data_IF_201135584537
#
_entry.id   IF_201135584537
#
_cell.length_a   1.000
_cell.length_b   1.000
_cell.length_c   1.000
_cell.angle_alpha   90.00
_cell.angle_beta   90.00
_cell.angle_gamma   90.00
#
_symmetry.space_group_name_H-M   'P 1'
#
loop_
_entity.id
_entity.type
_entity.pdbx_description
1 polymer ?
#
# COMPACT_ATOMS: atom_id res chain seq x y z
N UNK A 1 -22.05 29.93 60.27
CA UNK A 1 -21.74 28.38 59.37
C UNK A 1 -22.26 28.77 58.34
N UNK A 2 -23.21 29.91 57.84
CA UNK A 2 -22.90 30.12 56.24
C UNK A 2 -21.89 30.32 55.18
N UNK A 3 -20.88 30.93 56.24
CA UNK A 3 -19.61 31.30 54.96
C UNK A 3 -18.47 30.10 54.97
N UNK A 4 -19.27 28.90 55.81
CA UNK A 4 -18.17 28.21 55.78
C UNK A 4 -18.79 26.71 54.67
N UNK A 5 -19.72 26.60 54.48
CA UNK A 5 -20.50 26.15 53.49
C UNK A 5 -20.39 26.41 51.91
N UNK A 6 -20.37 27.97 51.66
CA UNK A 6 -19.76 28.31 50.78
C UNK A 6 -18.44 27.95 50.43
N UNK A 7 -17.61 27.87 51.08
CA UNK A 7 -15.95 27.75 50.96
C UNK A 7 -16.12 25.93 50.13
N UNK A 8 -16.64 25.47 51.01
CA UNK A 8 -16.84 23.75 50.56
C UNK A 8 -17.13 23.65 48.97
N UNK A 9 -18.57 24.27 49.00
CA UNK A 9 -18.98 23.99 47.83
C UNK A 9 -18.31 24.78 46.45
N UNK A 10 -17.80 25.85 46.60
CA UNK A 10 -16.41 26.32 45.86
C UNK A 10 -15.39 25.53 45.60
N UNK A 11 -14.70 24.85 46.82
CA UNK A 11 -13.51 24.10 46.29
C UNK A 11 -14.01 22.42 45.51
N UNK A 12 -15.63 22.00 45.98
CA UNK A 12 -15.95 21.13 44.98
C UNK A 12 -16.09 20.99 43.61
N UNK A 13 -16.71 22.46 43.37
CA UNK A 13 -16.84 22.96 41.89
C UNK A 13 -15.49 23.19 41.22
N UNK A 14 -14.24 23.65 42.17
CA UNK A 14 -13.13 23.72 41.26
C UNK A 14 -12.73 22.50 40.94
N UNK A 15 -13.14 21.48 41.77
CA UNK A 15 -12.53 19.85 41.37
C UNK A 15 -13.04 19.14 40.37
N UNK A 16 -14.27 19.36 39.88
CA UNK A 16 -14.99 18.71 39.25
C UNK A 16 -15.22 19.67 37.84
N UNK A 17 -14.40 20.93 38.55
CA UNK A 17 -13.72 21.13 36.71
C UNK A 17 -12.76 20.98 36.48
N UNK A 18 -11.51 20.46 37.20
CA UNK A 18 -10.21 20.00 36.76
C UNK A 18 -10.32 18.69 36.50
N UNK A 19 -12.01 17.93 36.78
CA UNK A 19 -12.07 16.59 36.39
C UNK A 19 -12.24 16.18 35.05
N UNK A 20 -12.65 17.25 33.78
CA UNK A 20 -13.29 16.83 32.74
C UNK A 20 -13.03 17.30 31.58
N UNK A 21 -11.33 17.86 31.48
CA UNK A 21 -10.85 17.74 30.20
C UNK A 21 -9.36 17.29 30.11
N UNK A 22 -9.54 16.05 30.22
CA UNK A 22 -8.60 15.20 29.68
C UNK A 22 -8.86 14.87 28.22
N UNK A 23 -7.80 16.39 28.01
CA UNK A 23 -7.37 16.00 26.52
C UNK A 23 -7.12 14.94 25.99
N UNK A 24 -8.04 14.26 24.96
CA UNK A 24 -7.18 13.31 24.18
C UNK A 24 -5.85 13.07 23.96
N UNK A 25 -5.02 13.09 24.23
CA UNK A 25 -3.44 13.07 23.70
C UNK A 25 -3.37 12.43 22.65
N UNK A 26 -3.41 13.23 21.44
CA UNK A 26 -4.07 12.92 19.75
C UNK A 26 -2.31 12.23 19.65
N UNK A 27 -2.48 11.10 20.02
CA UNK A 27 -1.32 10.04 19.66
C UNK A 27 -1.15 10.19 18.20
N UNK A 28 -0.44 10.68 17.21
CA UNK A 28 0.23 10.39 15.73
C UNK A 28 0.24 8.73 15.74
N UNK A 29 -0.32 8.57 14.56
CA UNK A 29 -0.39 6.76 13.84
C UNK A 29 0.55 7.31 12.83
N UNK A 30 1.39 5.69 13.09
CA UNK A 30 2.75 5.59 12.32
C UNK A 30 1.99 4.10 11.38
N UNK A 31 2.54 4.50 9.92
CA UNK A 31 2.36 3.92 9.24
C UNK A 31 3.23 3.42 7.94
N UNK A 32 3.39 2.16 7.49
CA UNK A 32 4.19 2.00 6.82
C UNK A 32 3.34 1.22 5.04
N UNK A 33 3.85 2.55 4.17
CA UNK A 33 3.34 1.86 2.72
C UNK A 33 5.14 1.35 1.77
N UNK A 34 4.20 0.48 0.92
CA UNK A 34 5.04 0.06 0.04
C UNK A 34 5.07 0.67 -1.31
N UNK A 35 6.15 1.09 -1.76
CA UNK A 35 5.81 2.11 -3.69
C UNK A 35 5.33 1.17 -4.59
N UNK A 36 5.37 -0.13 -4.45
CA UNK A 36 4.96 -1.28 -5.52
C UNK A 36 4.39 -2.04 -4.60
N UNK A 37 2.93 -2.76 -5.05
CA UNK A 37 2.44 -4.04 -4.48
C UNK A 37 3.35 -5.24 -4.85
N UNK A 38 3.70 -5.22 -6.25
CA UNK A 38 3.76 -6.34 -6.59
C UNK A 38 5.49 -6.04 -7.72
N UNK A 39 6.75 -6.61 -7.21
CA UNK A 39 8.01 -6.56 -7.68
C UNK A 39 8.49 -7.34 -8.67
N UNK A 40 9.52 -7.55 -9.49
CA UNK A 40 10.24 -8.30 -10.14
C UNK A 40 11.51 -9.12 -9.16
N UNK A 41 12.03 -10.43 -9.38
CA UNK A 41 12.75 -11.12 -9.04
C UNK A 41 13.90 -10.18 -8.47
N UNK A 42 14.63 -10.26 -7.54
CA UNK A 42 15.72 -8.89 -7.49
C UNK A 42 16.06 -7.38 -7.26
N UNK A 43 14.63 -7.37 -8.00
CA UNK A 43 14.38 -5.28 -7.73
C UNK A 43 14.30 -5.05 -6.01
N UNK A 44 14.15 -4.13 -6.07
CA UNK A 44 14.42 -2.92 -4.74
C UNK A 44 13.08 -2.84 -4.44
N UNK A 45 12.12 -3.17 -3.15
CA UNK A 45 11.09 -2.80 -2.49
C UNK A 45 11.71 -1.29 -1.72
N UNK A 46 10.95 -0.06 -1.81
CA UNK A 46 11.00 0.68 -1.12
C UNK A 46 9.51 1.15 -0.45
N UNK A 47 9.89 1.48 1.13
CA UNK A 47 8.86 1.23 2.25
C UNK A 47 8.78 2.54 3.08
N UNK A 48 8.04 3.84 2.58
CA UNK A 48 7.88 4.65 3.44
C UNK A 48 7.44 4.55 4.89
N UNK A 49 8.15 5.17 5.99
CA UNK A 49 7.77 5.36 6.86
C UNK A 49 6.98 6.65 7.48
N UNK A 50 5.75 6.68 7.67
CA UNK A 50 5.24 7.93 7.61
C UNK A 50 4.64 8.35 8.85
N UNK A 51 4.24 9.04 9.25
CA UNK A 51 3.60 9.21 10.87
C UNK A 51 2.66 10.79 10.48
N UNK A 52 1.48 10.67 11.28
CA UNK A 52 0.21 11.71 10.78
C UNK A 52 -0.98 10.85 11.16
N UNK A 53 -1.55 11.70 10.60
CA UNK A 53 -3.16 11.26 10.78
C UNK A 53 -3.80 11.89 12.15
N UNK A 54 -3.80 12.77 12.43
CA UNK A 54 -4.79 13.42 13.31
C UNK A 54 -6.21 14.34 13.12
N UNK A 55 -5.63 14.92 11.87
CA UNK A 55 -6.81 15.80 10.84
C UNK A 55 -8.16 14.77 10.98
N UNK A 56 -8.99 15.37 10.90
CA UNK A 56 -10.99 14.98 10.50
C UNK A 56 -10.54 13.67 11.53
N UNK A 57 -10.68 13.48 12.52
CA UNK A 57 -11.16 12.38 13.54
C UNK A 57 -10.17 11.41 13.21
N UNK A 58 -8.65 11.22 13.16
CA UNK A 58 -7.73 10.17 12.35
C UNK A 58 -8.12 9.79 11.33
N UNK A 59 -8.98 10.52 10.49
CA UNK A 59 -9.11 9.85 8.87
C UNK A 59 -8.50 10.47 7.32
N UNK A 60 -7.15 11.10 7.82
CA UNK A 60 -6.72 11.90 7.23
C UNK A 60 -4.85 11.31 6.80
N UNK A 61 -4.43 11.59 5.58
CA UNK A 61 -3.51 10.93 5.04
C UNK A 61 -2.34 12.08 5.28
N UNK A 62 -2.42 12.91 6.44
CA UNK A 62 -1.73 14.14 6.78
C UNK A 62 -1.00 13.63 7.66
N UNK A 63 0.53 14.40 6.91
CA UNK A 63 1.86 13.71 7.56
C UNK A 63 2.08 15.12 8.96
N UNK A 64 2.41 15.02 10.09
CA UNK A 64 2.64 15.95 11.09
C UNK A 64 4.01 15.25 11.93
N UNK A 65 4.83 14.22 11.87
CA UNK A 65 5.88 14.12 13.09
C UNK A 65 6.72 13.45 11.67
N UNK A 66 7.39 12.26 12.79
CA UNK A 66 8.17 11.47 12.49
C UNK A 66 8.08 9.92 12.88
N UNK A 67 8.62 9.05 12.65
CA UNK A 67 8.91 8.18 13.58
C UNK A 67 10.47 8.19 14.47
N UNK A 68 10.45 7.68 15.39
CA UNK A 68 11.08 7.79 16.11
C UNK A 68 12.41 7.06 16.30
N UNK A 69 13.33 7.10 15.99
CA UNK A 69 14.54 6.62 15.28
C UNK A 69 15.23 5.32 16.55
N UNK A 70 15.09 5.92 17.62
CA UNK A 70 15.87 4.63 18.49
C UNK A 70 14.58 4.11 19.03
N UNK A 71 13.10 4.30 18.79
CA UNK A 71 12.29 3.37 19.43
C UNK A 71 11.68 2.57 18.45
N UNK A 72 12.13 2.38 17.32
CA UNK A 72 11.15 1.86 16.10
C UNK A 72 12.31 1.08 15.10
N UNK A 73 11.85 0.17 14.64
CA UNK A 73 12.40 -0.87 13.73
C UNK A 73 11.75 -1.37 12.82
N UNK A 74 12.19 -1.34 11.90
CA UNK A 74 11.60 -1.76 10.32
C UNK A 74 12.26 -3.36 10.26
N UNK A 75 10.98 -4.33 9.68
CA UNK A 75 11.47 -6.12 9.73
C UNK A 75 10.49 -6.03 8.22
N UNK A 76 11.05 -7.03 7.61
CA UNK A 76 10.67 -7.73 6.84
C UNK A 76 10.19 -9.48 7.15
N UNK A 77 9.21 -9.63 6.53
CA UNK A 77 8.88 -11.33 7.06
C UNK A 77 8.85 -11.98 5.75
N UNK A 78 9.64 -12.95 5.45
CA UNK A 78 9.94 -13.50 4.04
C UNK A 78 8.59 -14.55 4.04
N UNK A 79 8.34 -14.94 2.91
CA UNK A 79 7.06 -16.24 2.56
C UNK A 79 7.84 -17.56 3.38
N UNK A 80 8.85 -17.54 3.83
CA UNK A 80 9.04 -18.66 5.21
C UNK A 80 9.31 -18.18 6.56
N UNK A 81 8.49 -17.67 6.50
CA UNK A 81 8.26 -16.67 7.92
C UNK A 81 9.61 -16.12 8.61
N UNK A 82 10.58 -16.00 7.58
CA UNK A 82 11.76 -15.48 8.36
C UNK A 82 11.74 -14.19 8.66
N UNK A 83 11.98 -12.99 9.97
CA UNK A 83 11.39 -12.42 9.87
C UNK A 83 13.22 -11.74 9.91
N UNK A 84 13.38 -10.60 9.45
CA UNK A 84 14.34 -9.95 8.84
C UNK A 84 14.13 -8.43 9.25
N UNK A 85 15.34 -7.70 10.17
CA UNK A 85 15.27 -6.65 11.00
C UNK A 85 16.28 -6.03 9.34
N UNK A 86 15.66 -5.12 9.10
CA UNK A 86 15.73 -4.09 7.78
C UNK A 86 16.11 -2.58 8.10
N UNK A 87 16.32 -2.54 9.44
CA UNK A 87 16.62 -0.99 10.35
C UNK A 87 17.70 -0.11 9.56
N UNK A 88 18.78 -0.98 9.27
CA UNK A 88 19.98 0.09 8.90
C UNK A 88 19.85 0.19 7.52
N UNK A 89 18.48 0.26 6.76
CA UNK A 89 18.49 0.69 5.12
C UNK A 89 17.72 2.02 5.10
N UNK A 90 17.44 2.53 6.75
CA UNK A 90 16.37 3.36 6.80
C UNK A 90 17.17 4.35 6.30
N UNK A 91 16.45 5.68 5.80
CA UNK A 91 17.13 6.93 5.20
C UNK A 91 16.17 7.66 5.55
N UNK A 92 16.17 8.99 5.93
CA UNK A 92 15.56 10.11 6.33
C UNK A 92 15.53 10.98 5.06
N UNK A 93 14.06 11.27 4.72
CA UNK A 93 13.71 12.26 3.44
C UNK A 93 13.42 13.25 3.12
N UNK A 94 13.16 13.67 4.83
CA UNK A 94 12.47 15.16 5.00
C UNK A 94 14.12 16.18 5.28
N UNK A 95 13.57 17.47 5.45
CA UNK A 95 14.39 18.42 5.58
C UNK A 95 14.15 18.42 7.41
N UNK A 96 15.38 18.71 7.48
CA UNK A 96 15.59 19.08 9.43
C UNK A 96 14.83 20.33 9.44
N UNK A 97 14.38 20.43 11.16
CA UNK A 97 14.05 21.65 11.30
C UNK A 97 15.40 22.18 11.68
N UNK A 98 15.57 23.62 11.58
CA UNK A 98 16.39 24.85 11.64
C UNK A 98 15.50 25.21 13.21
N UNK A 99 16.49 26.57 13.26
CA UNK A 99 16.11 27.11 14.51
C UNK A 99 14.81 27.91 14.23
N UNK A 100 15.00 28.34 13.05
CA UNK A 100 13.60 29.29 12.48
C UNK A 100 12.42 28.13 11.47
N UNK A 101 12.77 27.56 11.13
CA UNK A 101 11.95 26.52 10.43
C UNK A 101 11.97 25.14 10.29
N UNK A 102 10.34 24.89 10.75
CA UNK A 102 10.17 23.78 10.74
C UNK A 102 10.45 22.29 9.87
N UNK A 103 10.42 21.08 10.62
CA UNK A 103 10.67 20.08 9.45
C UNK A 103 9.71 19.80 8.86
N UNK A 104 10.25 20.17 7.31
CA UNK A 104 8.77 19.14 6.19
C UNK A 104 9.58 18.18 5.50
N UNK A 105 8.52 18.01 4.67
CA UNK A 105 8.14 16.67 3.84
C UNK A 105 9.23 15.11 5.14
N UNK A 106 8.45 15.29 6.43
CA UNK A 106 8.57 14.01 7.53
C UNK A 106 8.50 12.97 7.31
N UNK A 107 9.55 12.18 7.02
CA UNK A 107 9.44 10.74 6.45
C UNK A 107 10.90 10.03 6.42
N UNK A 108 10.38 8.42 6.48
CA UNK A 108 11.72 7.54 6.21
C UNK A 108 11.35 7.06 5.32
N UNK A 109 12.93 6.66 4.35
CA UNK A 109 12.50 5.57 3.29
C UNK A 109 12.97 4.21 4.09
N UNK A 110 12.67 3.56 4.07
CA UNK A 110 13.84 1.85 4.33
C UNK A 110 13.46 1.07 3.01
N UNK A 111 14.06 -0.13 2.66
CA UNK A 111 14.29 -0.53 1.18
C UNK A 111 15.29 -2.45 1.38
N UNK A 112 14.41 -3.27 0.91
CA UNK A 112 15.24 -4.67 0.78
C UNK A 112 14.67 -4.98 -0.84
N UNK A 113 15.64 -5.95 -0.96
CA UNK A 113 15.60 -6.62 -2.28
C UNK A 113 15.48 -8.29 -1.78
N UNK A 114 14.69 -9.21 -2.55
CA UNK A 114 14.75 -10.41 -2.39
C UNK A 114 14.67 -11.16 -3.44
N UNK A 115 15.48 -11.94 -3.67
CA UNK A 115 15.21 -13.22 -5.34
C UNK A 115 14.18 -14.57 -5.21
N UNK A 116 13.88 -14.08 -4.02
CA UNK A 116 12.69 -15.67 -3.67
C UNK A 116 11.13 -14.85 -4.09
N UNK A 117 10.61 -15.30 -4.81
CA UNK A 117 8.92 -15.17 -5.20
C UNK A 117 7.99 -15.40 -4.09
N UNK A 118 7.22 -14.62 -3.80
CA UNK A 118 6.01 -15.00 -2.29
C UNK A 118 5.70 -13.44 -2.04
N UNK A 119 4.80 -13.71 -1.11
CA UNK A 119 4.23 -13.04 0.03
C UNK A 119 4.99 -12.16 1.05
N UNK A 120 5.22 -11.38 0.72
CA UNK A 120 6.43 -10.25 1.95
C UNK A 120 6.13 -9.94 3.09
N UNK A 121 5.84 -9.76 3.81
CA UNK A 121 5.13 -8.92 4.80
C UNK A 121 6.01 -7.39 5.46
N UNK A 122 5.79 -6.49 5.22
CA UNK A 122 6.61 -5.07 5.79
C UNK A 122 6.15 -5.10 7.33
N UNK A 123 6.77 -4.62 8.53
CA UNK A 123 6.25 -4.36 9.53
C UNK A 123 7.32 -3.38 10.31
N UNK A 124 6.25 -2.15 10.49
CA UNK A 124 7.25 -0.69 11.08
C UNK A 124 6.79 -0.92 12.44
N UNK A 125 7.53 -1.25 13.57
CA UNK A 125 7.40 -1.79 14.65
C UNK A 125 8.00 -0.50 15.62
N UNK A 126 7.05 -0.25 16.81
CA UNK A 126 7.92 1.16 17.75
C UNK A 126 7.37 0.77 19.24
N UNK A 127 7.99 0.78 20.38
CA UNK A 127 7.76 1.03 21.31
C UNK A 127 8.76 2.12 22.27
N UNK A 128 7.43 2.16 23.34
CA UNK A 128 8.21 4.00 23.40
C UNK A 128 7.16 3.98 24.68
N UNK A 129 8.36 4.51 26.09
CA UNK A 129 7.54 4.76 27.54
C UNK A 129 7.72 6.09 27.38
N UNK A 130 6.36 7.12 27.58
CA UNK A 130 5.91 8.08 27.86
C UNK A 130 5.88 8.30 29.54
N UNK A 131 6.97 9.60 29.96
CA UNK A 131 6.81 9.68 31.33
C UNK A 131 6.38 10.61 31.82
N UNK A 132 5.40 11.62 30.61
CA UNK A 132 4.30 12.30 30.89
C UNK A 132 3.18 11.86 31.36
N UNK A 133 2.99 10.98 30.38
CA UNK A 133 1.20 9.93 30.57
C UNK A 133 1.52 9.05 31.68
N UNK A 134 2.88 8.50 31.59
CA UNK A 134 2.77 7.21 32.54
C UNK A 134 2.26 5.93 31.73
N UNK A 135 2.75 6.12 30.72
CA UNK A 135 1.80 5.07 29.51
C UNK A 135 3.07 5.06 28.18
N UNK A 136 3.17 3.20 27.87
CA UNK A 136 3.90 2.49 27.20
C UNK A 136 2.94 2.94 26.09
N UNK A 137 3.90 3.11 24.69
CA UNK A 137 2.66 2.89 23.60
C UNK A 137 3.69 1.95 22.34
N UNK A 138 2.81 0.84 22.02
CA UNK A 138 3.09 -0.34 21.58
C UNK A 138 2.50 -0.20 20.03
N UNK A 139 3.46 -0.13 18.95
CA UNK A 139 3.03 -0.19 17.40
C UNK A 139 2.86 -0.57 16.56
N UNK A 140 2.11 -1.52 15.62
CA UNK A 140 2.44 -2.00 14.20
C UNK A 140 1.94 -1.19 13.42
N UNK A 141 2.56 -1.15 12.41
CA UNK A 141 2.31 -0.70 11.07
C UNK A 141 2.76 -1.75 10.39
N UNK A 142 1.72 -2.35 8.97
CA UNK A 142 2.15 -2.93 8.24
C UNK A 142 2.29 -2.82 6.31
N UNK A 143 2.97 -3.31 5.59
CA UNK A 143 2.29 -3.11 4.33
C UNK A 143 2.98 -4.45 3.56
N UNK A 144 2.85 -4.21 2.62
CA UNK A 144 3.06 -5.69 1.83
C UNK A 144 3.28 -6.00 0.15
N UNK A 145 4.13 -6.73 -0.22
CA UNK A 145 4.69 -6.65 -1.46
C UNK A 145 4.33 -8.37 -1.80
N UNK A 146 3.90 -8.46 -3.03
CA UNK A 146 4.35 -9.61 -3.75
C UNK A 146 6.08 -9.64 -4.64
N UNK A 147 6.66 -10.28 -4.80
CA UNK A 147 7.62 -10.76 -5.25
C UNK A 147 7.29 -11.73 -6.49
N UNK A 148 7.71 -11.56 -7.42
CA UNK A 148 7.11 -12.51 -8.93
C UNK A 148 8.86 -12.41 -10.10
N UNK A 149 8.08 -13.87 -10.77
CA UNK A 149 9.21 -13.45 -11.82
C UNK A 149 8.19 -12.75 -12.91
N UNK A 150 6.97 -12.41 -12.61
CA UNK A 150 6.50 -11.74 -13.81
C UNK A 150 5.64 -10.90 -13.19
N UNK A 151 5.65 -9.47 -12.97
CA UNK A 151 5.08 -8.97 -11.67
C UNK A 151 3.37 -8.19 -12.15
N UNK A 152 2.56 -9.73 -12.57
CA UNK A 152 1.09 -9.38 -12.73
C UNK A 152 0.65 -9.82 -11.71
N UNK A 153 -0.85 -8.32 -11.65
CA UNK A 153 -1.51 -9.32 -10.73
C UNK A 153 -2.16 -10.76 -11.04
N UNK A 154 -2.62 -11.28 -12.15
CA UNK A 154 -2.76 -12.37 -12.52
C UNK A 154 -1.68 -13.49 -11.82
N UNK A 155 -0.72 -13.27 -11.64
CA UNK A 155 0.22 -13.86 -11.65
C UNK A 155 0.29 -14.39 -10.32
N UNK A 156 0.43 -13.21 -9.41
CA UNK A 156 0.36 -13.08 -7.71
C UNK A 156 -0.93 -13.51 -6.55
N UNK A 157 -1.67 -13.50 -8.00
CA UNK A 157 -3.76 -13.72 -7.12
C UNK A 157 -3.67 -14.76 -6.39
N UNK A 158 -3.07 -15.81 -6.33
CA UNK A 158 -3.05 -17.16 -5.45
C UNK A 158 -2.10 -17.42 -4.43
N UNK A 159 -1.21 -16.16 -4.26
CA UNK A 159 -0.30 -15.92 -3.25
C UNK A 159 -1.02 -16.08 -1.58
N UNK A 160 -0.61 -16.83 -0.60
CA UNK A 160 -1.44 -17.05 0.43
C UNK A 160 -0.74 -15.99 1.46
N UNK A 161 0.63 -16.37 1.57
CA UNK A 161 1.21 -15.82 2.94
C UNK A 161 0.91 -14.56 3.30
N UNK A 162 0.09 -13.72 3.14
CA UNK A 162 -0.05 -12.36 3.92
C UNK A 162 -1.53 -12.54 4.75
N UNK A 163 -1.69 -13.87 5.33
CA UNK A 163 -2.13 -14.12 6.40
C UNK A 163 -1.76 -14.34 7.62
N UNK A 164 -0.72 -14.20 7.53
CA UNK A 164 0.42 -14.75 8.77
C UNK A 164 0.07 -13.48 9.65
N UNK A 165 0.29 -13.93 11.04
CA UNK A 165 0.22 -13.09 12.18
C UNK A 165 2.09 -12.37 12.40
N UNK A 166 2.36 -11.30 12.58
CA UNK A 166 3.65 -11.29 12.38
C UNK A 166 4.65 -10.17 13.37
N UNK A 167 3.54 -9.58 14.44
CA UNK A 167 3.49 -9.20 15.22
C UNK A 167 3.14 -9.51 16.55
N UNK A 168 3.75 -10.26 17.29
CA UNK A 168 2.70 -11.79 18.24
C UNK A 168 2.80 -10.89 19.43
N UNK A 169 3.48 -9.49 19.09
CA UNK A 169 3.35 -8.97 21.04
C UNK A 169 2.81 -7.85 21.22
N UNK A 170 2.33 -7.19 20.32
CA UNK A 170 1.12 -6.01 20.03
C UNK A 170 -0.23 -6.15 19.24
N UNK A 171 -0.97 -4.93 19.11
CA UNK A 171 -1.88 -5.28 18.33
C UNK A 171 -1.44 -4.95 16.44
N UNK A 172 -2.21 -6.09 15.75
CA UNK A 172 -2.07 -6.34 14.36
C UNK A 172 -3.34 -6.39 13.51
N UNK A 173 -2.79 -5.68 12.32
CA UNK A 173 -4.15 -6.30 10.99
C UNK A 173 -3.42 -7.20 10.51
N UNK A 174 -4.36 -8.32 10.02
CA UNK A 174 -4.05 -9.48 9.25
C UNK A 174 -5.33 -9.74 7.82
N UNK A 175 -4.66 -9.22 6.81
CA UNK A 175 -5.53 -9.22 5.72
C UNK A 175 -5.77 -10.80 5.34
N UNK A 176 -7.37 -11.13 5.41
CA UNK A 176 -7.39 -12.85 4.65
C UNK A 176 -7.94 -12.66 3.22
N UNK A 177 -6.80 -11.33 2.79
CA UNK A 177 -7.22 -12.00 1.17
C UNK A 177 -5.41 -11.71 1.03
N UNK A 178 -5.46 -11.70 -0.51
CA UNK A 178 -4.26 -10.78 -0.95
C UNK A 178 -4.42 -9.53 -1.05
N UNK A 179 -3.12 -8.55 -0.24
CA UNK A 179 -3.25 -7.29 -0.32
C UNK A 179 -2.30 -6.96 -1.77
N UNK A 180 -1.63 -7.82 -2.20
CA UNK A 180 -0.88 -7.19 -3.24
C UNK A 180 -1.45 -7.19 -4.69
N UNK A 181 -2.93 -7.83 -4.82
CA UNK A 181 -3.72 -8.24 -5.71
C UNK A 181 -5.20 -7.77 -5.46
N UNK A 182 -5.52 -6.95 -4.54
CA UNK A 182 -6.44 -6.18 -4.25
C UNK A 182 -7.29 -5.50 -5.75
N UNK A 183 -8.62 -5.75 -6.06
CA UNK A 183 -9.14 -4.84 -6.95
C UNK A 183 -10.78 -4.41 -6.52
N UNK A 184 -10.75 -3.58 -7.26
CA UNK A 184 -12.19 -2.47 -6.92
C UNK A 184 -13.43 -3.18 -6.97
N UNK A 185 -14.08 -2.84 -5.77
CA UNK A 185 -15.68 -3.51 -5.95
C UNK A 185 -15.54 -5.30 -4.76
N UNK A 186 -14.17 -5.83 -4.94
CA UNK A 186 -13.76 -7.04 -3.96
C UNK A 186 -14.15 -6.59 -2.79
N UNK A 187 -15.28 -7.87 -2.14
CA UNK A 187 -15.43 -7.92 -0.62
C UNK A 187 -14.24 -8.96 -0.18
N UNK A 188 -13.66 -7.87 0.98
CA UNK A 188 -12.58 -8.21 1.84
C UNK A 188 -12.31 -8.25 3.30
N UNK A 189 -11.95 -8.93 3.98
CA UNK A 189 -11.86 -9.19 5.16
C UNK A 189 -10.44 -8.72 5.92
N UNK A 190 -10.30 -8.37 7.01
CA UNK A 190 -8.86 -8.01 7.88
C UNK A 190 -9.56 -8.43 9.52
N UNK A 191 -8.66 -8.79 10.04
CA UNK A 191 -8.38 -9.50 11.36
C UNK A 191 -7.37 -8.62 11.65
N UNK A 192 -8.42 -8.30 13.07
CA UNK A 192 -7.54 -7.18 14.20
C UNK A 192 -7.34 -8.35 15.08
N UNK A 193 -5.65 -8.48 15.93
CA UNK A 193 -5.15 -9.22 17.00
C UNK A 193 -4.57 -8.28 17.88
N UNK A 194 -4.90 -8.53 18.94
CA UNK A 194 -4.02 -8.05 20.25
C UNK A 194 -2.67 -9.40 20.58
N UNK A 195 -1.85 -9.17 20.51
CA UNK A 195 -0.92 -10.76 20.71
C UNK A 195 -1.48 -11.41 20.62
N UNK A 196 -1.77 -11.94 19.38
CA UNK A 196 -2.19 -13.17 18.36
C UNK A 196 -3.99 -13.39 18.72
N UNK A 197 -4.19 -12.95 19.65
CA UNK A 197 -6.29 -13.12 20.03
C UNK A 197 -6.77 -11.75 19.30
N UNK A 198 -7.96 -11.99 18.60
CA UNK A 198 -8.87 -11.44 18.30
C UNK A 198 -9.48 -10.39 19.39
N UNK A 199 -9.66 -9.25 18.81
CA UNK A 199 -10.32 -7.75 19.38
C UNK A 199 -11.63 -7.33 18.65
N UNK A 200 -12.61 -7.94 19.50
CA UNK A 200 -13.81 -7.55 19.13
C UNK A 200 -14.20 -6.24 19.46
N UNK A 201 -15.74 -6.06 18.89
CA UNK A 201 -15.97 -4.48 18.99
C UNK A 201 -14.93 -3.32 19.11
N UNK A 202 -13.76 -3.24 17.89
CA UNK A 202 -12.68 -2.34 17.90
C UNK A 202 -13.05 -1.51 16.74
N UNK A 203 -13.00 -0.49 16.69
CA UNK A 203 -13.26 1.17 16.17
C UNK A 203 -12.07 0.71 15.24
N UNK A 204 -12.67 0.74 13.54
CA UNK A 204 -11.20 0.28 12.54
C UNK A 204 -11.72 1.48 11.55
N UNK A 205 -10.23 2.65 11.36
CA UNK A 205 -10.83 3.91 10.53
C UNK A 205 -10.32 2.85 9.03
N UNK A 206 -10.97 2.76 7.82
CA UNK A 206 -10.68 2.80 6.52
C UNK A 206 -10.18 3.98 5.79
N UNK A 207 -9.19 4.36 5.58
CA UNK A 207 -9.03 5.58 4.82
C UNK A 207 -8.42 5.62 3.54
N UNK A 208 -9.26 6.21 2.67
CA UNK A 208 -8.17 6.52 0.97
C UNK A 208 -7.30 7.50 0.82
N UNK A 209 -6.03 7.20 0.17
CA UNK A 209 -4.65 8.34 0.16
C UNK A 209 -5.63 9.56 -0.48
N UNK A 210 -5.81 9.28 -1.51
CA UNK A 210 -5.83 10.77 -2.55
C UNK A 210 -7.17 11.59 -2.31
N UNK A 211 -7.95 11.00 -1.25
CA UNK A 211 -8.95 12.38 -0.92
C UNK A 211 -9.50 11.98 0.22
N UNK A 212 -8.39 11.41 0.75
CA UNK A 212 -9.18 11.33 2.56
C UNK A 212 -10.48 10.89 2.89
N UNK A 213 -11.05 10.12 1.86
CA UNK A 213 -12.12 9.95 2.16
C UNK A 213 -11.88 8.68 3.50
N UNK A 214 -12.80 8.55 4.26
CA UNK A 214 -12.96 7.91 5.34
C UNK A 214 -13.86 6.95 5.81
N UNK A 215 -14.16 5.65 5.98
CA UNK A 215 -15.02 4.41 6.84
C UNK A 215 -14.50 4.30 8.15
N UNK A 216 -15.55 4.34 8.71
CA UNK A 216 -15.34 3.52 10.38
C UNK A 216 -16.35 2.40 10.26
N UNK A 217 -15.66 1.13 10.38
CA UNK A 217 -15.71 -0.23 10.49
C UNK A 217 -15.81 -0.46 12.48
N UNK A 218 -16.92 -1.89 12.59
CA UNK A 218 -16.35 -2.57 13.79
C UNK A 218 -15.94 -3.91 13.80
N UNK A 219 -15.10 -4.21 14.03
CA UNK A 219 -14.96 -5.93 14.29
C UNK A 219 -16.13 -6.55 14.96
N UNK A 220 -16.31 -7.68 14.21
CA UNK A 220 -17.15 -8.58 14.88
C UNK A 220 -16.16 -9.23 16.25
N UNK A 221 -17.04 -10.59 16.61
CA UNK A 221 -16.49 -11.36 17.41
C UNK A 221 -14.94 -12.26 17.48
N UNK A 222 -14.54 -12.01 16.08
CA UNK A 222 -13.57 -12.95 15.85
C UNK A 222 -12.37 -11.58 15.17
N UNK A 223 -12.60 -10.93 15.76
CA UNK A 223 -11.94 -9.25 15.30
C UNK A 223 -11.93 -9.04 13.73
N UNK A 224 -13.31 -9.74 13.23
CA UNK A 224 -13.03 -9.27 11.97
C UNK A 224 -13.77 -8.28 11.47
N UNK A 225 -13.10 -7.42 10.36
CA UNK A 225 -13.81 -6.66 9.63
C UNK A 225 -14.12 -6.86 7.93
N UNK A 226 -15.23 -6.81 7.76
CA UNK A 226 -15.72 -7.68 6.04
C UNK A 226 -16.29 -5.66 5.42
N UNK A 227 -15.42 -6.07 4.08
CA UNK A 227 -15.88 -4.65 3.47
C UNK A 227 -15.50 -5.02 2.00
N UNK A 228 -16.46 -4.03 1.08
CA UNK A 228 -16.10 -3.70 -0.41
C UNK A 228 -14.57 -2.92 -0.65
N UNK A 229 -14.01 -2.90 -1.79
CA UNK A 229 -12.67 -2.38 -2.42
C UNK A 229 -13.12 -1.63 -2.90
N UNK A 230 -13.10 -0.03 -2.80
CA UNK A 230 -13.50 0.99 -3.85
C UNK A 230 -12.32 1.26 -4.98
N UNK A 231 -12.11 2.08 -5.57
CA UNK A 231 -11.51 2.33 -6.78
C UNK A 231 -10.36 2.19 -6.27
N UNK A 232 -9.29 2.39 -7.22
CA UNK A 232 -7.92 1.78 -7.01
C UNK A 232 -6.65 3.38 -6.57
N UNK A 233 -6.07 2.92 -5.30
CA UNK A 233 -6.10 3.71 -4.51
C UNK A 233 -4.61 3.23 -3.33
N UNK A 234 -4.04 3.68 -2.32
CA UNK A 234 -3.64 3.30 -1.48
C UNK A 234 -4.86 3.44 -0.63
N UNK A 235 -4.49 2.21 0.62
CA UNK A 235 -5.99 2.72 1.62
C UNK A 235 -5.23 2.24 2.95
N UNK A 236 -5.40 2.68 3.80
CA UNK A 236 -4.91 2.44 5.62
C UNK A 236 -5.71 2.28 5.91
N UNK A 237 -5.72 1.31 7.13
CA UNK A 237 -6.39 0.72 8.24
C UNK A 237 -5.71 1.25 9.38
N UNK A 238 -6.48 1.34 10.18
CA UNK A 238 -6.07 1.99 11.78
C UNK A 238 -7.25 1.95 12.70
N UNK A 239 -7.01 1.44 13.80
CA UNK A 239 -7.13 0.77 15.11
C UNK A 239 -5.97 1.42 16.54
N UNK A 240 -6.95 1.42 17.49
CA UNK A 240 -6.08 1.79 18.70
C UNK A 240 -6.81 1.26 19.73
N UNK A 241 -6.22 0.25 20.91
CA UNK A 241 -7.04 -0.06 22.00
C UNK A 241 -5.95 0.13 23.03
N UNK A 242 -6.00 -0.41 24.03
CA UNK A 242 -5.41 -0.08 25.44
C UNK A 242 -5.80 -1.25 26.51
N UNK A 243 -4.78 -1.82 27.29
CA UNK A 243 -4.92 -2.27 28.81
C UNK A 243 -4.60 -1.82 29.41
N UNK A 244 -4.87 -2.12 30.87
CA UNK A 244 -4.13 -1.91 32.28
C UNK A 244 -2.72 -2.75 32.83
N UNK A 245 -2.10 -2.84 31.93
CA UNK A 245 -0.60 -3.54 31.49
C UNK A 245 0.01 -2.57 32.57
N UNK A 246 0.87 -2.76 33.35
CA UNK A 246 1.67 -1.48 34.18
C UNK A 246 3.17 -2.11 35.06
N UNK A 247 3.86 -1.30 34.95
CA UNK A 247 4.80 -1.35 35.59
C UNK A 247 5.29 -0.50 36.81
N UNK A 248 5.30 -0.94 37.44
CA UNK A 248 5.28 0.16 38.50
C UNK A 248 6.77 1.27 38.49
N UNK A 249 6.38 2.47 38.45
CA UNK A 249 7.98 3.34 38.96
C UNK A 249 7.98 4.12 37.21
N UNK A 250 7.03 3.16 36.07
CA UNK A 250 7.09 4.00 34.63
C UNK A 250 5.85 3.77 33.72
N UNK A 251 5.42 2.73 33.95
CA UNK A 251 3.45 2.88 33.60
C UNK A 251 2.72 2.24 34.07
N UNK A 252 1.42 2.85 33.74
CA UNK A 252 0.05 2.58 34.44
C UNK A 252 -1.02 2.29 33.68
N UNK A 253 -0.89 1.69 32.28
CA UNK A 253 -1.45 1.43 30.83
C UNK A 253 -0.02 1.17 29.69
N UNK A 254 -0.45 0.32 28.66
CA UNK A 254 -0.19 0.30 27.75
C UNK A 254 -1.51 0.29 26.67
N UNK A 255 -0.44 1.09 25.37
CA UNK A 255 -1.82 1.71 24.39
C UNK A 255 -1.01 1.25 23.14
N UNK A 256 -2.14 0.24 22.37
CA UNK A 256 -1.67 -0.34 21.45
C UNK A 256 -2.49 0.35 19.94
N UNK A 257 -1.01 0.39 19.14
CA UNK A 257 -1.94 0.88 17.24
C UNK A 257 -1.63 0.02 16.71
N UNK A 258 -2.72 -0.65 15.54
CA UNK A 258 -1.96 -0.97 14.63
C UNK A 258 -2.82 -0.47 13.70
N UNK A 259 -2.04 -0.18 12.90
CA UNK A 259 -1.83 0.14 10.80
C UNK A 259 -1.51 -0.63 9.81
N UNK A 260 -2.64 -0.67 8.69
CA UNK A 260 -2.23 -1.46 7.89
C UNK A 260 -2.59 -0.81 6.50
N UNK A 261 -1.45 -0.68 5.46
CA UNK A 261 -1.38 -0.05 4.26
C UNK A 261 -1.51 -1.46 2.86
N UNK A 262 -2.10 -1.44 1.98
CA UNK A 262 -2.60 -1.97 0.92
C UNK A 262 -3.06 -0.95 -0.70
N UNK A 263 -2.83 -1.43 -1.65
CA UNK A 263 -3.28 -0.96 -2.81
C UNK A 263 -4.46 -1.64 -3.48
N UNK A 264 -5.22 -0.95 -3.93
CA UNK A 264 -6.32 -1.23 -5.16
C UNK A 264 -6.14 -0.86 -5.91
N UNK A 265 -5.67 -2.41 -6.90
CA UNK A 265 -5.17 -2.08 -8.45
C UNK A 265 -5.99 -1.43 -9.37
N UNK A 266 -5.88 -1.03 -10.40
CA UNK A 266 -6.79 -0.96 -11.56
C UNK A 266 -6.97 -2.46 -12.14
N UNK A 267 -7.82 -3.09 -12.00
CA UNK A 267 -7.85 -4.22 -13.00
C UNK A 267 -6.56 -4.47 -13.95
N UNK A 268 -5.59 -5.41 -13.67
CA UNK A 268 -4.61 -5.64 -14.50
C UNK A 268 -5.35 -5.96 -15.69
N UNK A 269 -4.46 -5.14 -17.66
CA UNK A 269 -4.46 -6.04 -18.63
C UNK A 269 -4.14 -7.20 -18.44
N UNK A 270 -4.96 -8.31 -18.75
CA UNK A 270 -4.22 -9.43 -18.96
C UNK A 270 -3.48 -9.50 -20.29
N UNK A 271 -2.33 -9.99 -20.47
CA UNK A 271 -2.04 -10.39 -21.36
C UNK A 271 -2.59 -11.54 -21.88
N UNK A 272 -3.15 -11.38 -23.21
CA UNK A 272 -4.45 -11.94 -24.11
C UNK A 272 -3.86 -13.18 -24.03
N UNK A 273 -4.28 -14.21 -23.12
CA UNK A 273 -3.77 -15.72 -23.64
C UNK A 273 -3.85 -16.42 -24.85
N UNK A 274 -2.57 -16.05 -25.17
CA UNK A 274 -2.59 -16.37 -26.80
C UNK A 274 -2.26 -18.24 -26.72
N UNK A 275 -2.55 -19.04 -27.79
CA UNK A 275 -1.77 -19.78 -28.41
C UNK A 275 -0.78 -19.15 -28.76
N UNK A 276 0.11 -20.13 -28.92
CA UNK A 276 1.30 -19.77 -29.45
C UNK A 276 1.19 -19.18 -31.26
N UNK A 277 1.96 -18.37 -31.50
CA UNK A 277 1.42 -17.55 -32.41
C UNK A 277 2.30 -17.06 -33.07
N UNK A 278 2.98 -17.03 -34.56
CA UNK A 278 3.93 -16.60 -35.16
C UNK A 278 3.72 -14.69 -35.53
N UNK A 279 2.52 -14.86 -35.71
CA UNK A 279 2.40 -13.36 -35.90
C UNK A 279 2.33 -12.23 -34.22
N UNK A 280 2.57 -11.31 -34.18
CA UNK A 280 2.13 -10.60 -32.96
C UNK A 280 1.41 -9.95 -32.05
N UNK A 281 0.70 -9.38 -31.13
CA UNK A 281 0.00 -8.62 -30.64
C UNK A 281 0.45 -7.18 -31.36
N UNK A 282 -0.45 -6.55 -31.76
CA UNK A 282 -0.18 -4.94 -32.26
C UNK A 282 -0.88 -4.15 -31.74
N UNK A 283 -0.33 -2.67 -30.46
CA UNK A 283 -0.94 -2.06 -30.15
C UNK A 283 -0.57 -0.52 -30.95
N UNK A 284 -1.63 0.09 -30.99
CA UNK A 284 -1.66 1.17 -31.93
C UNK A 284 -2.03 2.41 -30.70
N UNK A 285 -1.13 3.03 -30.31
CA UNK A 285 -1.46 4.11 -29.29
C UNK A 285 -1.68 3.72 -28.23
N UNK A 286 -1.33 2.59 -27.78
CA UNK A 286 -2.07 1.87 -26.04
C UNK A 286 -3.39 1.33 -26.23
N UNK A 287 -3.53 0.96 -27.98
CA UNK A 287 -4.94 0.10 -27.75
C UNK A 287 -4.65 -1.17 -28.60
N UNK A 288 -4.80 -2.07 -27.96
CA UNK A 288 -4.81 -3.64 -28.88
C UNK A 288 -5.60 -3.57 -29.89
N UNK A 289 -5.16 -4.23 -31.42
CA UNK A 289 -5.71 -4.17 -32.66
C UNK A 289 -6.33 -5.62 -33.19
N UNK A 290 -7.34 -6.14 -34.09
CA UNK A 290 -7.04 -7.29 -34.60
C UNK A 290 -6.02 -7.67 -34.90
N UNK A 291 -5.36 -8.92 -35.04
CA UNK A 291 -4.11 -9.57 -35.69
C UNK A 291 -4.94 -10.47 -36.75
N UNK A 292 -6.31 -9.88 -37.21
CA UNK A 292 -6.61 -11.17 -38.42
C UNK A 292 -6.14 -10.28 -39.83
N UNK A 293 -5.90 -9.17 -40.08
CA UNK A 293 -5.28 -8.52 -40.94
C UNK A 293 -3.62 -8.53 -41.17
N UNK A 294 -2.80 -9.07 -40.23
CA UNK A 294 -1.33 -9.39 -39.96
C UNK A 294 -0.93 -10.67 -40.94
N UNK A 295 0.45 -10.52 -41.27
CA UNK A 295 1.12 -12.04 -41.72
C UNK A 295 2.34 -11.96 -41.48
N UNK A 296 2.95 -13.04 -41.07
CA UNK A 296 4.63 -13.06 -40.94
C UNK A 296 4.91 -13.40 -42.31
N UNK A 297 5.80 -12.80 -42.97
CA UNK A 297 6.61 -13.12 -44.40
C UNK A 297 7.93 -12.56 -44.02
N UNK A 298 9.03 -13.92 -44.38
CA UNK A 298 10.38 -13.44 -43.93
C UNK A 298 10.52 -13.33 -42.71
N UNK A 299 9.94 -12.96 -41.84
CA UNK A 299 9.98 -12.93 -40.19
C UNK A 299 10.03 -10.86 -40.05
N UNK A 300 8.96 -10.56 -41.42
CA UNK A 300 8.52 -9.47 -41.15
C UNK A 300 7.33 -9.35 -40.62
N UNK A 301 6.82 -8.57 -40.20
CA UNK A 301 5.40 -8.95 -39.54
C UNK A 301 4.68 -7.82 -40.57
N UNK A 302 3.71 -8.28 -41.58
CA UNK A 302 3.12 -7.56 -42.81
C UNK A 302 1.94 -7.16 -42.51
N UNK A 303 1.37 -6.20 -42.80
CA UNK A 303 -0.33 -5.99 -42.34
C UNK A 303 -0.88 -5.50 -43.59
N UNK A 304 -2.29 -5.69 -44.28
CA UNK A 304 -3.17 -5.52 -45.27
C UNK A 304 -3.50 -3.99 -45.51
N UNK A 305 -3.12 -3.41 -47.03
CA UNK A 305 -3.52 -2.14 -47.29
C UNK A 305 -4.91 -1.29 -46.25
N UNK A 306 -5.73 -2.08 -46.06
CA UNK A 306 -6.82 -1.45 -45.16
C UNK A 306 -6.36 -1.23 -43.77
N UNK A 307 -5.62 -2.34 -43.12
CA UNK A 307 -5.13 -2.08 -42.00
C UNK A 307 -3.97 -0.87 -41.76
N UNK A 308 -3.55 -0.81 -42.62
CA UNK A 308 -2.32 0.34 -42.90
C UNK A 308 -2.96 1.48 -42.55
N UNK A 309 -3.84 1.91 -43.83
CA UNK A 309 -4.33 2.94 -43.77
C UNK A 309 -5.09 3.47 -42.83
N UNK A 310 -6.04 2.06 -42.07
CA UNK A 310 -7.29 2.48 -40.79
C UNK A 310 -5.57 3.11 -39.17
N UNK A 311 -4.77 2.75 -39.11
CA UNK A 311 -4.27 2.85 -38.15
C UNK A 311 -2.89 3.00 -38.29
N UNK A 312 -2.40 3.25 -39.52
CA UNK A 312 -0.80 3.48 -39.68
C UNK A 312 -0.68 4.78 -40.38
N UNK A 313 -1.27 4.92 -41.61
CA UNK A 313 -0.80 6.12 -42.52
C UNK A 313 -2.17 5.96 -43.00
N UNK A 314 -3.20 7.11 -42.94
CA UNK A 314 -4.61 7.54 -44.08
C UNK A 314 -4.08 7.49 -45.35
N UNK A 315 -2.81 8.08 -45.42
CA UNK A 315 -2.47 8.46 -46.97
C UNK A 315 -1.99 7.22 -47.95
N UNK A 316 -1.82 6.06 -47.20
CA UNK A 316 -0.96 4.61 -47.62
C UNK A 316 -2.11 4.76 -48.72
N UNK A 317 -1.96 4.44 -49.89
CA UNK A 317 -2.26 4.38 -51.34
C UNK A 317 -1.82 2.93 -52.28
N UNK A 318 -1.18 2.20 -52.05
CA UNK A 318 -0.46 0.36 -52.20
C UNK A 318 -1.96 -0.27 -51.77
N UNK A 319 -2.63 -0.62 -52.99
CA UNK A 319 -3.41 -1.65 -52.30
C UNK A 319 -2.65 -3.33 -51.72
N UNK A 320 -1.50 -2.93 -51.80
CA UNK A 320 -0.58 -4.77 -51.26
C UNK A 320 -0.38 -4.33 -49.97
N UNK A 321 -0.15 -5.68 -48.81
CA UNK A 321 0.31 -5.95 -48.09
C UNK A 321 1.79 -5.58 -47.79
N UNK A 322 2.07 -4.51 -46.41
CA UNK A 322 3.71 -4.41 -46.80
C UNK A 322 4.02 -4.51 -45.41
N UNK A 323 5.36 -4.13 -45.10
CA UNK A 323 5.79 -4.20 -43.52
C UNK A 323 5.39 -3.63 -42.78
N UNK A 324 4.92 -3.88 -41.32
CA UNK A 324 4.36 -3.20 -40.42
C UNK A 324 5.20 -2.22 -39.71
N UNK A 325 6.25 -2.66 -40.06
CA UNK A 325 7.53 -1.43 -38.97
C UNK A 325 7.65 -0.32 -40.11
N UNK A 326 8.19 -0.80 -41.26
CA UNK A 326 8.57 0.32 -42.34
C UNK A 326 7.46 1.27 -42.53
N UNK A 327 6.53 1.14 -42.58
CA UNK A 327 5.40 1.58 -43.14
C UNK A 327 4.92 2.78 -42.02
N UNK A 328 4.94 2.27 -40.32
CA UNK A 328 4.74 2.96 -39.37
C UNK A 328 5.90 4.06 -39.23
N UNK A 329 7.26 3.50 -39.33
CA UNK A 329 8.81 4.45 -39.28
C UNK A 329 8.61 5.87 -40.29
N UNK A 330 8.28 5.16 -41.24
CA UNK A 330 7.94 6.26 -42.76
C UNK A 330 6.86 7.13 -42.49
N UNK A 331 6.04 6.71 -41.62
CA UNK A 331 4.81 7.75 -41.34
C UNK A 331 5.21 8.48 -40.28
N UNK A 332 6.46 8.24 -39.29
CA UNK A 332 7.31 9.14 -38.72
C UNK A 332 6.54 8.60 -37.13
N UNK A 333 6.33 7.21 -37.22
CA UNK A 333 5.75 6.87 -35.72
C UNK A 333 6.96 6.06 -35.07
N UNK A 334 6.73 5.65 -33.72
CA UNK A 334 8.09 5.15 -33.27
C UNK A 334 7.43 3.67 -32.87
N UNK A 335 8.08 2.28 -33.02
CA UNK A 335 8.07 1.41 -33.27
C UNK A 335 8.89 0.40 -32.47
N UNK A 336 8.05 0.18 -31.01
CA UNK A 336 9.42 -0.93 -30.46
C UNK A 336 8.33 -2.20 -30.74
N UNK A 337 9.49 -3.23 -30.03
CA UNK A 337 9.33 -4.24 -29.79
C UNK A 337 9.16 -5.22 -28.66
N UNK A 338 8.20 -5.94 -28.02
CA UNK A 338 8.15 -7.11 -27.23
C UNK A 338 8.73 -8.11 -27.51
N UNK A 339 9.47 -8.83 -27.32
CA UNK A 339 9.77 -10.51 -26.96
C UNK A 339 8.94 -11.01 -27.00
N UNK A 340 8.88 -12.61 -27.65
CA UNK A 340 7.74 -13.26 -26.36
C UNK A 340 8.34 -13.74 -25.10
N UNK A 341 7.64 -13.80 -24.41
CA UNK A 341 8.34 -14.43 -23.02
C UNK A 341 7.37 -15.32 -22.34
N UNK A 342 7.84 -16.92 -22.33
CA UNK A 342 7.41 -18.12 -21.77
C UNK A 342 6.22 -18.35 -23.09
N UNK A 343 4.69 -18.57 -22.16
CA UNK A 343 4.07 -18.87 -23.19
C UNK A 343 3.41 -17.47 -23.76
N UNK A 344 3.93 -16.00 -23.60
CA UNK A 344 3.14 -15.23 -23.72
C UNK A 344 3.95 -14.66 -25.58
N UNK A 345 2.74 -14.28 -26.02
CA UNK A 345 2.95 -14.19 -27.33
C UNK A 345 4.36 -12.41 -27.29
N UNK A 346 4.78 -12.57 -28.90
CA UNK A 346 5.25 -11.18 -29.14
C UNK A 346 3.97 -10.20 -29.08
N UNK A 347 5.13 -8.69 -29.26
CA UNK A 347 4.17 -7.60 -29.33
C UNK A 347 5.15 -6.36 -29.88
N UNK A 348 3.98 -5.74 -30.93
CA UNK A 348 4.72 -4.35 -31.51
C UNK A 348 4.05 -3.60 -30.90
N UNK A 349 4.53 -2.51 -30.87
CA UNK A 349 4.14 -1.36 -30.14
C UNK A 349 4.33 -0.08 -31.20
N UNK A 350 3.07 0.82 -31.67
CA UNK A 350 3.57 1.78 -32.68
C UNK A 350 2.68 2.67 -31.94
N UNK A 351 3.28 4.15 -31.71
CA UNK A 351 3.03 5.07 -31.52
C UNK A 351 2.95 6.25 -32.61
N UNK A 352 2.22 6.45 -33.41
CA UNK A 352 1.80 7.48 -34.00
C UNK A 352 2.19 8.69 -33.81
N UNK A 353 2.67 9.78 -34.93
CA UNK A 353 2.34 11.24 -34.55
C UNK A 353 1.34 11.62 -34.96
N UNK A 354 0.37 11.83 -34.34
CA UNK A 354 -0.91 13.02 -34.30
C UNK A 354 -0.53 14.20 -35.25
#
# INVERSE_FOLDING_TARGET
MIIWKKKLAAAALAAVLTFSVSATAFAHDGWTQTNAPIIAQGEVAYVDLLFGNHSNDHKSYRITGQWGVDSSKVYVTSPAGVKTDITSTRFYTGEAATETEPAVNNGFVASFSAASPGAYIVTGESDSVSTTSLSRSMRSAKSFVAISDLPLIARVSALKGFANPVSLDRAEFVPQFNPAAALPGQEVKVQMLLKGKPVADAEVSLIRRSNSEGQTLTTDENGIVTYKTGAADYYLLRASTSTDESKEGEYTKVNYTATMTYTVQNAGVKLPAGKVSPIPYVYVDGKLVSSDSLTVVKGSTNASADFLKQYIDPSYSSKNPASLRQTAEKAGAVVEFLPAVGDTRSAVLIYTKK
#
